data_IF_478280500994
#
_entry.id   IF_478280500994
#
_cell.length_a   1.000
_cell.length_b   1.000
_cell.length_c   1.000
_cell.angle_alpha   90.00
_cell.angle_beta   90.00
_cell.angle_gamma   90.00
#
_symmetry.space_group_name_H-M   'P 1'
#
loop_
_entity.id
_entity.type
_entity.pdbx_description
1 polymer ?
#
# COMPACT_ATOMS: atom_id res chain seq x y z
N UNK A 1 -26.96 -11.27 14.04
CA UNK A 1 -26.18 -10.39 14.27
C UNK A 1 -24.28 -10.97 13.72
N UNK A 2 -23.71 -10.76 12.96
CA UNK A 2 -22.73 -12.00 12.37
C UNK A 2 -21.69 -11.25 12.58
N UNK A 3 -20.88 -11.95 14.29
CA UNK A 3 -19.67 -10.88 14.17
C UNK A 3 -18.38 -11.14 13.20
N UNK A 4 -17.79 -10.31 12.73
CA UNK A 4 -17.19 -10.14 11.53
C UNK A 4 -16.03 -10.73 11.90
N UNK A 5 -15.03 -11.76 12.14
CA UNK A 5 -14.17 -12.39 12.01
C UNK A 5 -13.38 -11.70 11.39
N UNK A 6 -12.42 -10.38 12.67
CA UNK A 6 -11.63 -9.55 12.02
C UNK A 6 -10.20 -9.89 12.15
N UNK A 7 -9.41 -11.29 12.57
CA UNK A 7 -7.99 -11.30 12.15
C UNK A 7 -7.99 -12.90 10.94
N UNK A 8 -8.19 -12.95 9.76
CA UNK A 8 -7.47 -13.64 9.44
C UNK A 8 -6.08 -13.71 9.42
N UNK A 9 -5.80 -14.47 10.31
CA UNK A 9 -4.72 -15.08 10.67
C UNK A 9 -4.02 -15.48 9.54
N UNK A 10 -3.38 -14.79 8.69
CA UNK A 10 -2.15 -15.18 7.70
C UNK A 10 -0.39 -15.87 7.98
N UNK A 11 -0.25 -15.38 9.13
CA UNK A 11 0.88 -16.24 10.02
C UNK A 11 1.16 -17.36 9.13
N UNK A 12 0.91 -18.21 9.69
CA UNK A 12 1.54 -19.52 9.35
C UNK A 12 1.50 -19.44 7.19
N UNK A 13 1.30 -18.53 6.67
CA UNK A 13 0.97 -18.18 5.16
C UNK A 13 2.14 -17.35 4.84
N UNK A 14 2.16 -16.62 5.92
CA UNK A 14 3.47 -15.71 5.51
C UNK A 14 4.89 -16.40 5.81
N UNK A 15 4.82 -16.70 7.38
CA UNK A 15 6.12 -18.04 7.84
C UNK A 15 6.49 -18.61 6.27
N UNK A 16 5.59 -19.53 5.43
CA UNK A 16 5.86 -20.40 4.55
C UNK A 16 6.73 -19.72 3.57
N UNK A 17 6.11 -18.43 3.18
CA UNK A 17 6.01 -17.62 1.66
C UNK A 17 7.60 -17.14 2.33
N UNK A 18 7.94 -16.38 3.54
CA UNK A 18 9.45 -16.29 4.39
C UNK A 18 10.00 -17.25 3.84
N UNK A 19 9.63 -18.47 4.29
CA UNK A 19 10.60 -19.41 3.85
C UNK A 19 11.00 -20.16 2.43
N UNK A 20 10.54 -19.16 1.48
CA UNK A 20 10.82 -19.05 0.38
C UNK A 20 9.77 -20.16 -0.79
N UNK A 21 8.57 -20.70 -0.18
CA UNK A 21 7.61 -22.22 -0.47
C UNK A 21 6.59 -20.98 -1.51
N UNK A 22 7.19 -21.55 -2.55
CA UNK A 22 6.54 -20.73 -3.57
C UNK A 22 5.04 -20.84 -4.23
N UNK A 23 4.40 -21.75 -3.42
CA UNK A 23 2.59 -21.93 -3.40
C UNK A 23 2.69 -20.85 -2.14
N UNK A 24 3.03 -21.08 -1.53
CA UNK A 24 2.40 -20.27 0.30
C UNK A 24 2.65 -18.72 -0.78
N UNK A 25 3.54 -17.87 -1.63
CA UNK A 25 3.83 -16.78 -2.37
C UNK A 25 3.10 -16.52 -3.44
N UNK A 26 2.44 -17.60 -4.20
CA UNK A 26 1.50 -17.63 -4.99
C UNK A 26 -0.03 -17.67 -4.20
N UNK A 27 -0.04 -18.19 -3.36
CA UNK A 27 -1.64 -17.78 -2.70
C UNK A 27 -1.22 -16.55 -2.09
N UNK A 28 -0.75 -16.19 -1.59
CA UNK A 28 -0.49 -14.74 -0.92
C UNK A 28 -0.62 -13.60 -2.15
N UNK A 29 -0.17 -13.59 -3.44
CA UNK A 29 -0.39 -12.56 -4.77
C UNK A 29 -1.82 -12.93 -5.02
N UNK A 30 -2.41 -14.18 -4.97
CA UNK A 30 -3.92 -14.24 -5.55
C UNK A 30 -4.72 -13.56 -4.58
N UNK A 31 -4.87 -13.26 -3.28
CA UNK A 31 -5.01 -12.90 -2.45
C UNK A 31 -5.67 -11.60 -2.47
N UNK A 32 -4.11 -10.31 -2.48
CA UNK A 32 -3.91 -9.28 -2.58
C UNK A 32 -3.81 -8.60 -3.64
N UNK A 33 -3.60 -9.30 -4.87
CA UNK A 33 -3.34 -8.68 -6.37
C UNK A 33 -4.88 -8.42 -6.77
N UNK A 34 -5.60 -8.24 -6.57
CA UNK A 34 -6.85 -7.43 -7.19
C UNK A 34 -7.16 -6.08 -6.41
N UNK A 35 -6.73 -6.45 -4.73
CA UNK A 35 -6.81 -5.00 -4.58
C UNK A 35 -5.79 -4.14 -4.25
N UNK A 36 -4.90 -4.85 -4.66
CA UNK A 36 -3.65 -3.96 -4.42
C UNK A 36 -3.18 -3.49 -6.02
N UNK A 37 -4.04 -3.82 -6.78
CA UNK A 37 -3.81 -3.41 -8.39
C UNK A 37 -4.93 -1.95 -8.63
N UNK A 38 -6.07 -2.10 -7.35
CA UNK A 38 -6.88 -1.39 -7.04
C UNK A 38 -6.33 -0.38 -6.61
N UNK A 39 -4.99 -0.43 -5.72
CA UNK A 39 -4.23 0.92 -4.87
C UNK A 39 -3.65 1.46 -6.14
N UNK A 40 -2.82 0.79 -6.85
CA UNK A 40 -1.77 1.54 -8.00
C UNK A 40 -2.36 2.33 -8.88
N UNK A 41 -4.04 1.89 -9.23
CA UNK A 41 -4.82 2.74 -10.28
C UNK A 41 -5.33 3.84 -9.73
N UNK A 42 -5.07 4.12 -8.61
CA UNK A 42 -5.24 5.36 -7.31
C UNK A 42 -4.42 6.43 -8.00
N UNK A 43 -3.31 5.88 -8.31
CA UNK A 43 -1.98 7.07 -7.91
C UNK A 43 -1.75 7.05 -9.59
N UNK A 44 -1.71 5.34 -10.19
CA UNK A 44 -1.43 5.63 -12.03
C UNK A 44 -2.74 5.71 -12.79
N UNK A 45 -2.62 6.43 -13.90
CA UNK A 45 -4.05 6.14 -15.03
C UNK A 45 -3.51 5.50 -16.05
N UNK A 46 -2.58 4.87 -16.27
CA UNK A 46 -2.21 3.77 -16.98
C UNK A 46 -2.07 2.68 -16.70
N UNK A 47 -3.16 1.73 -17.01
CA UNK A 47 -3.47 0.43 -16.48
C UNK A 47 -1.58 -0.58 -16.74
N UNK A 48 -1.61 -0.50 -17.96
CA UNK A 48 -0.72 -1.74 -17.88
C UNK A 48 0.83 -1.58 -16.55
N UNK A 49 0.99 0.43 -16.69
CA UNK A 49 2.22 0.93 -15.64
C UNK A 49 1.34 0.20 -14.45
N UNK A 50 0.10 0.43 -14.23
CA UNK A 50 -0.08 0.16 -13.21
C UNK A 50 -0.43 -1.01 -12.16
N UNK A 51 -0.29 -2.27 -13.71
CA UNK A 51 0.07 -3.34 -13.11
C UNK A 51 1.49 -3.83 -13.21
N UNK A 52 2.43 -3.35 -14.02
CA UNK A 52 4.16 -3.08 -13.99
C UNK A 52 4.55 -3.06 -12.58
N UNK A 53 3.77 -1.50 -11.91
CA UNK A 53 4.69 -1.31 -10.42
C UNK A 53 3.74 -2.34 -9.42
N UNK A 54 2.50 -2.57 -9.62
CA UNK A 54 1.95 -3.84 -8.64
C UNK A 54 3.03 -4.73 -8.60
N UNK A 55 3.57 -5.86 -9.98
CA UNK A 55 4.21 -6.74 -9.76
C UNK A 55 5.64 -6.46 -9.33
N UNK A 56 6.09 -5.83 -9.32
CA UNK A 56 7.22 -4.72 -8.89
C UNK A 56 7.41 -4.81 -7.14
N UNK A 57 5.99 -3.98 -6.78
CA UNK A 57 5.82 -4.23 -5.37
C UNK A 57 5.61 -5.49 -4.95
N UNK A 58 4.90 -6.19 -5.17
CA UNK A 58 5.02 -7.83 -4.64
C UNK A 58 6.41 -8.18 -4.79
N UNK A 59 7.14 -8.24 -5.54
CA UNK A 59 8.69 -8.69 -5.38
C UNK A 59 9.15 -8.34 -4.91
N UNK A 60 9.50 -6.74 -3.98
CA UNK A 60 9.93 -6.12 -3.08
C UNK A 60 9.25 -6.72 -1.45
N UNK A 61 8.07 -6.41 -1.89
CA UNK A 61 7.52 -7.55 -0.45
C UNK A 61 7.86 -8.49 -0.15
N UNK A 62 8.01 -9.97 -0.99
CA UNK A 62 8.45 -11.03 -0.77
C UNK A 62 9.98 -11.05 -0.72
N UNK A 63 11.27 -10.09 -1.42
CA UNK A 63 12.05 -9.72 -0.71
C UNK A 63 12.29 -9.43 0.75
N UNK A 64 11.59 -8.75 0.99
CA UNK A 64 11.55 -7.60 2.23
C UNK A 64 10.44 -8.76 3.75
N UNK A 65 10.64 -10.06 2.99
CA UNK A 65 8.95 -10.80 3.85
C UNK A 65 9.52 -11.07 5.08
N UNK A 66 10.42 -10.88 4.95
CA UNK A 66 11.45 -11.81 7.08
C UNK A 66 11.42 -10.42 7.98
N UNK A 67 11.24 -9.31 6.99
CA UNK A 67 11.32 -7.93 7.91
C UNK A 67 10.37 -7.92 8.88
N UNK A 68 9.00 -7.94 8.31
CA UNK A 68 7.81 -8.38 8.57
C UNK A 68 7.63 -8.84 9.79
N UNK A 69 7.83 -8.43 11.07
CA UNK A 69 7.68 -8.30 12.29
C UNK A 69 6.33 -8.49 13.36
N UNK A 70 4.82 -8.77 11.79
CA UNK A 70 3.68 -8.55 12.66
C UNK A 70 3.27 -7.53 13.68
N UNK A 71 3.80 -6.54 13.73
CA UNK A 71 3.77 -5.23 14.29
C UNK A 71 2.89 -4.51 13.51
N UNK A 72 1.11 -5.13 13.20
CA UNK A 72 0.20 -4.20 12.65
C UNK A 72 -0.55 -5.17 11.34
N UNK A 73 -1.61 -4.59 10.38
CA UNK A 73 -2.00 -5.52 9.68
C UNK A 73 -1.04 -6.03 8.73
N UNK A 74 -1.49 -7.36 8.16
CA UNK A 74 0.00 -7.37 6.65
C UNK A 74 -1.03 -6.80 5.47
N UNK A 75 -1.94 -6.67 5.70
CA UNK A 75 -2.69 -5.20 4.76
C UNK A 75 -2.17 -4.32 4.19
N UNK A 76 -1.99 -3.48 5.44
CA UNK A 76 -1.50 -2.13 5.54
C UNK A 76 -0.21 -1.74 5.20
N UNK A 77 0.47 -2.82 5.49
CA UNK A 77 2.06 -3.42 5.13
C UNK A 77 1.98 -3.51 3.50
N UNK A 78 1.69 -3.94 2.96
CA UNK A 78 1.55 -4.35 1.63
C UNK A 78 1.07 -3.16 0.94
N UNK A 79 -0.25 -2.51 1.61
CA UNK A 79 -0.33 -1.19 0.62
C UNK A 79 0.35 -0.74 1.47
N UNK A 80 1.31 -0.12 1.65
CA UNK A 80 2.48 1.06 2.14
C UNK A 80 3.62 0.50 0.68
N UNK A 81 4.09 -0.49 0.90
CA UNK A 81 4.49 -0.92 -0.63
C UNK A 81 3.86 -0.15 -1.91
N UNK A 82 2.66 -0.77 -2.03
CA UNK A 82 2.49 -0.16 -3.28
C UNK A 82 2.00 1.25 -3.76
N UNK A 83 1.69 2.37 -2.58
CA UNK A 83 1.90 3.11 -2.50
C UNK A 83 2.87 3.95 -2.83
N UNK A 84 4.02 3.45 -2.29
CA UNK A 84 5.25 3.71 -2.46
C UNK A 84 5.76 3.32 -3.76
N UNK A 85 5.69 2.82 -4.36
CA UNK A 85 6.05 2.21 -5.20
C UNK A 85 5.67 3.12 -6.68
N UNK A 86 4.07 3.37 -6.29
CA UNK A 86 3.18 4.11 -7.04
C UNK A 86 4.00 5.96 -7.14
N UNK A 87 3.90 6.20 -6.29
CA UNK A 87 5.02 7.05 -6.23
C UNK A 87 6.19 7.62 -6.68
N UNK A 88 6.87 6.25 -6.03
CA UNK A 88 7.94 6.52 -7.07
C UNK A 88 8.00 6.72 -8.49
N UNK A 89 7.33 5.57 -9.15
CA UNK A 89 6.92 5.69 -10.44
C UNK A 89 6.91 7.01 -11.24
N UNK A 90 5.69 7.78 -10.50
CA UNK A 90 4.92 9.11 -10.50
C UNK A 90 6.02 9.98 -10.67
N UNK A 91 6.98 9.95 -10.08
CA UNK A 91 8.09 10.89 -9.24
C UNK A 91 9.62 10.63 -11.29
N UNK A 92 9.35 9.32 -11.47
CA UNK A 92 10.26 8.72 -12.44
C UNK A 92 9.42 9.82 -13.68
N UNK A 93 8.30 8.91 -13.71
CA UNK A 93 7.65 9.83 -15.16
C UNK A 93 7.48 11.36 -15.07
N UNK A 94 7.64 12.36 -13.85
CA UNK A 94 7.61 13.61 -13.76
C UNK A 94 9.44 14.34 -14.06
N UNK A 95 10.40 13.24 -13.56
CA UNK A 95 11.46 13.58 -14.15
C UNK A 95 11.91 13.72 -15.34
N UNK A 96 11.38 12.23 -15.71
CA UNK A 96 11.47 12.03 -17.74
C UNK A 96 10.80 13.60 -18.16
N UNK A 97 9.52 13.55 -17.60
CA UNK A 97 9.14 14.93 -17.96
C UNK A 97 9.89 16.30 -18.19
N UNK A 98 10.72 16.51 -17.18
CA UNK A 98 11.49 17.58 -16.82
C UNK A 98 12.78 17.17 -17.55
N UNK A 99 13.52 16.45 -17.90
CA UNK A 99 14.68 16.15 -18.03
C UNK A 99 14.35 16.44 -20.02
N UNK A 100 12.94 15.86 -20.24
CA UNK A 100 12.55 15.94 -21.80
C UNK A 100 12.19 17.68 -22.20
N UNK A 101 12.09 18.51 -20.66
CA UNK A 101 11.66 20.12 -21.03
C UNK A 101 13.20 21.19 -21.07
N UNK A 102 13.93 20.46 -19.95
CA UNK A 102 15.75 21.51 -19.97
C UNK A 102 16.46 20.40 -18.66
N UNK A 103 17.85 20.46 -18.81
CA UNK A 103 18.86 20.56 -17.82
C UNK A 103 18.21 21.82 -17.40
N UNK A 104 18.01 21.39 -15.64
CA UNK A 104 18.20 22.54 -14.43
C UNK A 104 17.93 21.17 -13.09
N UNK A 105 19.19 21.60 -12.59
CA UNK A 105 19.10 21.01 -11.11
C UNK A 105 18.69 20.29 -10.00
N UNK A 106 19.14 19.77 -9.29
CA UNK A 106 18.93 18.88 -8.23
C UNK A 106 18.69 19.68 -7.14
N UNK A 107 17.48 18.70 -6.48
CA UNK A 107 17.29 18.60 -5.02
C UNK A 107 16.98 17.31 -4.46
N UNK A 108 17.64 16.64 -3.56
CA UNK A 108 17.79 15.32 -2.66
C UNK A 108 16.50 15.96 -1.82
N UNK A 109 16.75 14.82 -0.91
CA UNK A 109 15.79 14.81 0.40
C UNK A 109 14.47 14.91 0.71
N UNK A 110 13.55 14.20 1.27
CA UNK A 110 13.01 14.19 2.55
C UNK A 110 12.79 11.84 2.08
N UNK A 111 13.36 11.15 2.93
CA UNK A 111 13.03 10.25 3.33
C UNK A 111 12.44 10.94 4.49
N UNK A 112 11.19 10.40 4.79
CA UNK A 112 10.37 10.65 5.86
C UNK A 112 9.94 9.74 6.51
N UNK A 113 10.23 9.03 7.47
CA UNK A 113 10.28 8.45 8.78
C UNK A 113 9.02 8.94 9.03
N UNK A 114 7.71 7.82 9.16
CA UNK A 114 6.37 8.02 9.28
C UNK A 114 6.00 7.17 10.75
N UNK A 115 6.06 8.26 11.64
CA UNK A 115 5.43 7.55 12.83
C UNK A 115 3.88 7.42 12.77
N UNK A 116 3.04 6.29 13.12
CA UNK A 116 2.29 5.89 12.59
C UNK A 116 1.01 6.23 13.69
N UNK A 117 1.41 6.28 15.44
CA UNK A 117 0.29 6.67 16.32
C UNK A 117 -0.59 8.67 16.14
N UNK A 118 0.30 9.12 16.04
CA UNK A 118 0.38 10.55 15.68
C UNK A 118 -0.92 11.16 14.69
N UNK A 119 -0.84 10.63 13.64
CA UNK A 119 -1.50 11.23 12.34
C UNK A 119 -3.26 10.16 12.92
N UNK A 120 -3.42 8.66 13.53
CA UNK A 120 -4.59 8.39 13.90
C UNK A 120 -5.54 8.89 14.44
N UNK A 121 -4.98 10.09 14.97
CA UNK A 121 -6.01 10.79 15.99
C UNK A 121 -6.23 11.94 14.74
N UNK A 122 -5.45 12.63 14.18
CA UNK A 122 -5.87 13.67 13.63
C UNK A 122 -6.88 13.18 12.06
N UNK A 123 -6.65 11.93 11.76
CA UNK A 123 -7.58 11.23 11.09
C UNK A 123 -8.85 11.00 11.62
N UNK A 124 -9.04 10.77 12.74
CA UNK A 124 -10.19 10.75 13.96
C UNK A 124 -10.90 12.08 13.76
N UNK A 125 -10.29 13.08 14.05
CA UNK A 125 -10.73 14.34 14.27
C UNK A 125 -11.33 14.74 13.04
N UNK A 126 -10.35 14.75 11.96
CA UNK A 126 -11.29 14.95 10.40
C UNK A 126 -12.41 14.37 9.92
N UNK A 127 -12.65 12.64 10.36
CA UNK A 127 -13.61 12.33 10.86
C UNK A 127 -14.52 12.08 11.17
N UNK A 128 -14.62 12.86 12.63
CA UNK A 128 -15.64 13.59 13.17
C UNK A 128 -15.73 15.27 13.23
N UNK A 129 -15.36 15.89 12.15
CA UNK A 129 -16.12 16.95 11.77
C UNK A 129 -16.86 16.81 10.20
N UNK A 130 -17.02 15.63 10.01
CA UNK A 130 -18.22 15.52 8.83
C UNK A 130 -19.47 15.53 9.35
N UNK A 131 -20.14 16.52 8.57
CA UNK A 131 -21.70 16.14 9.20
C UNK A 131 -22.26 14.99 8.66
N UNK A 132 -23.39 14.27 9.70
CA UNK A 132 -23.43 13.28 10.33
C UNK A 132 -24.03 12.50 9.58
N UNK A 133 -24.70 12.79 8.32
CA UNK A 133 -25.02 12.11 6.83
C UNK A 133 -23.95 11.57 6.36
N UNK A 134 -22.82 12.34 6.29
CA UNK A 134 -21.10 11.52 5.67
C UNK A 134 -20.46 10.51 6.34
N UNK A 135 -20.42 11.22 7.47
CA UNK A 135 -20.29 10.11 8.57
C UNK A 135 -20.20 8.93 8.77
N UNK A 136 -21.79 9.15 8.82
CA UNK A 136 -22.53 7.66 8.37
C UNK A 136 -22.21 6.62 8.08
N UNK A 137 -22.18 7.38 6.44
CA UNK A 137 -21.78 6.66 4.93
C UNK A 137 -20.39 6.03 5.43
N UNK A 138 -19.53 7.26 5.59
CA UNK A 138 -18.18 6.67 5.95
C UNK A 138 -18.04 5.70 7.01
N UNK A 139 -18.90 5.87 8.02
CA UNK A 139 -18.49 4.31 9.13
C UNK A 139 -19.38 3.29 8.83
N UNK A 140 -20.29 2.93 7.66
CA UNK A 140 -21.09 2.50 7.30
C UNK A 140 -20.42 1.40 6.05
N UNK A 141 -19.55 1.79 4.99
CA UNK A 141 -18.22 1.57 4.24
C UNK A 141 -17.16 1.68 4.33
N UNK A 142 -16.69 2.34 5.29
CA UNK A 142 -14.90 2.13 5.11
C UNK A 142 -14.35 1.43 6.52
N UNK A 143 -15.26 1.20 7.47
CA UNK A 143 -14.91 0.57 8.56
C UNK A 143 -15.11 -0.76 8.92
#
# INVERSE_FOLDING_TARGET
>A
MKIISLHKNYSNLIEKASNGDRRAQHQLFEMFSPKMLGVCRQYLKNNDLAEEVMLSGFLKMFTHLNDFKNEGSFEGWIRRIMVNESISQLRKDKKLQFISETEIENTTEHSTYIETELETAEIQKMIDSLPDGYKTVFVLLCS
#
